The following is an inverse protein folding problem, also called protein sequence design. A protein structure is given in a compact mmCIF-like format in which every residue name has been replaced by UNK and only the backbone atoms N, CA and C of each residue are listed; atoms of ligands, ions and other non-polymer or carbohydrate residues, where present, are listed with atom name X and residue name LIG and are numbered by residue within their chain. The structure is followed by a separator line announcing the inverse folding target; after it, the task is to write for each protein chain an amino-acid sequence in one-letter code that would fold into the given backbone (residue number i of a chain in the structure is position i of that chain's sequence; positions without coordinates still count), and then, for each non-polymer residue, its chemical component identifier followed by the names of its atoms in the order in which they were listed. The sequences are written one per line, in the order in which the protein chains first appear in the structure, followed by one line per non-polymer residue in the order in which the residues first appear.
data_IF_040588723846
#
_entry.id   IF_040588723846
#
_cell.length_a   1.000
_cell.length_b   1.000
_cell.length_c   1.000
_cell.angle_alpha   90.00
_cell.angle_beta   90.00
_cell.angle_gamma   90.00
#
_symmetry.space_group_name_H-M   'P 1'
#
loop_
_entity.id
_entity.type
_entity.pdbx_description
1 polymer ?
#
# COMPACT_ATOMS: atom_id res chain seq x y z
N UNK A 1 -16.37 -10.73 -0.65
CA UNK A 1 -16.28 -9.68 -0.95
C UNK A 1 -14.74 -8.76 -0.97
N UNK A 2 -14.76 -8.37 -1.97
CA UNK A 2 -13.78 -7.73 -2.33
C UNK A 2 -13.40 -6.41 -1.57
N UNK A 3 -12.59 -6.20 -0.44
CA UNK A 3 -12.38 -5.09 0.07
C UNK A 3 -10.54 -4.44 -0.15
N UNK A 4 -10.77 -2.96 -0.19
CA UNK A 4 -9.32 -2.19 -0.09
C UNK A 4 -9.27 -1.67 1.17
N UNK A 5 -8.58 -1.56 1.89
CA UNK A 5 -7.90 -1.19 3.28
C UNK A 5 -6.88 -0.41 3.25
N UNK A 6 -6.37 1.01 3.88
CA UNK A 6 -5.63 1.81 3.52
C UNK A 6 -5.24 1.86 4.77
N UNK A 7 -3.52 1.49 5.76
CA UNK A 7 -2.79 2.06 6.49
C UNK A 7 -2.34 2.84 6.72
N UNK A 8 -2.72 4.27 7.11
CA UNK A 8 -1.48 5.46 7.18
C UNK A 8 -0.62 4.81 8.07
N UNK A 9 -0.30 4.21 9.17
CA UNK A 9 1.03 3.46 10.20
C UNK A 9 2.25 3.06 9.34
N UNK A 10 1.85 2.59 8.51
CA UNK A 10 2.76 1.92 7.40
C UNK A 10 3.17 2.24 6.05
N UNK A 11 1.86 3.35 5.78
CA UNK A 11 1.45 3.54 4.27
C UNK A 11 1.74 2.97 3.60
N UNK A 12 0.68 1.69 3.27
CA UNK A 12 -0.07 0.75 2.86
C UNK A 12 -1.44 0.47 2.61
N UNK A 13 -1.67 -0.03 1.36
CA UNK A 13 -3.05 -0.59 0.50
C UNK A 13 -3.12 -1.69 0.48
N UNK A 14 -4.00 -2.30 1.26
CA UNK A 14 -4.35 -3.90 1.37
C UNK A 14 -5.62 -3.94 0.40
N UNK A 15 -5.37 -4.57 -0.68
CA UNK A 15 -6.89 -4.84 -1.04
C UNK A 15 -7.03 -6.87 -0.72
N UNK A 16 -7.75 -7.05 -0.43
CA UNK A 16 -8.24 -8.03 -0.27
C UNK A 16 -9.31 -8.99 -1.17
N UNK A 17 -8.52 -10.09 -2.00
CA UNK A 17 -9.74 -10.66 -2.88
C UNK A 17 -10.52 -11.79 -2.41
N UNK A 18 -10.25 -12.57 -1.31
CA UNK A 18 -11.60 -13.59 -0.55
C UNK A 18 -10.92 -13.32 0.48
N UNK A 19 -12.08 -13.93 1.27
CA UNK A 19 -12.11 -14.55 2.61
C UNK A 19 -10.97 -15.53 2.92
N UNK A 20 -9.67 -15.58 3.81
CA UNK A 20 -9.04 -16.90 4.32
C UNK A 20 -7.81 -16.56 5.03
N UNK A 21 -7.13 -17.54 4.95
CA UNK A 21 -5.97 -17.62 6.01
C UNK A 21 -5.01 -17.46 5.34
N UNK A 22 -3.73 -16.84 5.38
CA UNK A 22 -2.82 -16.19 4.23
C UNK A 22 -1.45 -17.45 5.23
N UNK A 23 -1.23 -18.54 4.49
CA UNK A 23 -0.40 -19.46 4.54
C UNK A 23 1.16 -18.30 4.52
N UNK A 24 1.49 -17.62 3.72
CA UNK A 24 2.91 -17.26 3.40
C UNK A 24 2.33 -15.73 2.40
N UNK A 25 3.24 -14.98 2.57
CA UNK A 25 3.14 -14.06 1.52
C UNK A 25 4.58 -13.70 0.88
N UNK A 26 4.23 -13.25 -0.19
CA UNK A 26 5.15 -13.64 -1.74
C UNK A 26 6.00 -12.16 -2.30
N UNK A 27 6.78 -11.16 -2.16
CA UNK A 27 6.93 -10.46 -3.12
C UNK A 27 7.21 -10.50 -4.38
N UNK A 28 5.96 -9.50 -5.15
CA UNK A 28 6.18 -9.61 -6.69
C UNK A 28 6.57 -8.73 -7.18
N UNK A 29 6.98 -7.63 -6.51
CA UNK A 29 8.06 -6.13 -7.33
C UNK A 29 7.96 -5.64 -5.62
N UNK A 30 9.14 -4.58 -5.85
CA UNK A 30 9.76 -3.86 -4.94
C UNK A 30 8.84 -3.51 -3.64
N UNK A 31 7.63 -2.93 -4.57
CA UNK A 31 6.82 -2.05 -3.39
C UNK A 31 5.09 -2.83 -3.38
N UNK A 32 5.29 -4.62 -3.73
CA UNK A 32 4.01 -5.07 -3.86
C UNK A 32 4.25 -6.67 -3.38
N UNK A 33 3.37 -6.69 -2.24
CA UNK A 33 3.38 -7.86 -1.69
C UNK A 33 1.86 -9.08 -1.97
N UNK A 34 1.60 -10.28 -2.45
CA UNK A 34 1.14 -11.17 -2.52
C UNK A 34 0.74 -12.31 -1.19
N UNK A 35 -0.21 -12.30 -0.61
CA UNK A 35 -0.49 -13.25 0.01
C UNK A 35 -1.32 -14.18 -0.49
N UNK A 36 -1.02 -15.36 -0.06
CA UNK A 36 -1.44 -16.77 -0.83
C UNK A 36 -2.19 -17.65 0.54
N UNK A 37 -2.54 -18.70 0.11
CA UNK A 37 -3.25 -19.57 0.94
C UNK A 37 -2.57 -20.91 1.02
N UNK A 38 -2.86 -22.04 1.92
CA UNK A 38 -1.88 -22.95 1.29
C UNK A 38 -2.41 -23.93 0.05
N UNK A 39 -3.47 -23.52 -0.74
CA UNK A 39 -3.68 -24.37 -2.00
C UNK A 39 -2.26 -23.38 -2.98
N UNK A 40 -1.93 -22.07 -2.60
CA UNK A 40 -1.51 -21.07 -3.72
C UNK A 40 -1.84 -20.31 -4.30
N UNK A 41 -3.18 -20.29 -3.56
CA UNK A 41 -4.19 -19.20 -4.46
C UNK A 41 -4.28 -17.73 -3.93
N UNK A 42 -3.96 -16.96 -4.61
CA UNK A 42 -4.28 -15.24 -4.35
C UNK A 42 -5.48 -15.22 -2.94
N UNK A 43 -4.96 -14.97 -1.84
CA UNK A 43 -5.90 -14.25 -1.08
C UNK A 43 -5.94 -12.27 -0.79
N UNK A 44 -5.07 -11.64 -1.09
CA UNK A 44 -4.81 -10.32 -0.72
C UNK A 44 -3.45 -9.92 -1.58
N UNK A 45 -3.35 -8.23 -1.41
CA UNK A 45 -2.44 -7.87 -1.98
C UNK A 45 -2.28 -6.76 -1.62
N UNK A 46 -0.65 -6.78 -0.85
CA UNK A 46 -0.37 -5.32 -0.52
C UNK A 46 0.38 -4.32 -1.12
N UNK A 47 0.31 -2.79 -1.13
CA UNK A 47 1.26 -2.14 -1.78
C UNK A 47 1.08 -1.09 -1.16
N UNK A 48 3.17 -1.45 -0.62
CA UNK A 48 3.86 0.15 -0.26
C UNK A 48 3.64 1.26 -1.00
N UNK A 49 3.01 2.27 -0.38
CA UNK A 49 3.30 3.20 -0.85
C UNK A 49 4.76 4.40 -0.57
N UNK A 50 5.11 5.19 -1.90
CA UNK A 50 6.11 5.89 -1.04
C UNK A 50 5.85 6.61 -0.17
N UNK A 51 7.02 6.99 0.14
CA UNK A 51 6.54 8.11 1.70
C UNK A 51 6.57 9.59 0.98
N UNK A 52 5.65 10.29 1.56
CA UNK A 52 5.05 11.57 1.01
C UNK A 52 6.78 12.39 1.71
N UNK A 53 7.35 12.60 0.59
CA UNK A 53 8.71 13.37 0.96
C UNK A 53 8.16 14.52 1.76
N UNK A 54 7.89 14.89 2.70
CA UNK A 54 7.74 15.92 3.63
C UNK A 54 8.48 17.53 2.64
N UNK A 55 9.56 17.14 2.32
CA UNK A 55 10.21 18.33 1.53
C UNK A 55 9.67 18.77 0.28
N UNK A 56 9.20 17.72 -0.54
CA UNK A 56 8.25 18.16 -1.64
C UNK A 56 6.90 19.19 -1.10
N UNK A 57 6.19 18.38 0.20
CA UNK A 57 5.05 18.99 0.58
C UNK A 57 5.31 20.67 0.54
N UNK A 58 6.71 20.38 2.11
CA UNK A 58 7.07 21.75 2.08
C UNK A 58 7.12 22.81 1.43
N UNK A 59 7.89 22.32 0.05
CA UNK A 59 8.33 22.87 -1.10
C UNK A 59 7.07 23.44 -2.00
N UNK A 60 5.70 23.06 -2.00
CA UNK A 60 5.11 23.27 -2.91
C UNK A 60 3.87 24.09 -2.25
N UNK A 61 3.75 24.07 -0.44
CA UNK A 61 3.64 25.12 0.56
C UNK A 61 4.19 26.27 0.34
N UNK A 62 5.44 26.46 0.02
CA UNK A 62 6.05 27.39 0.53
C UNK A 62 5.87 28.24 -0.91
N UNK A 63 5.94 27.64 -2.50
CA UNK A 63 5.76 27.79 -3.17
C UNK A 63 4.77 28.88 -3.51
N UNK A 64 3.14 28.00 -3.35
CA UNK A 64 2.00 28.82 -3.15
C UNK A 64 1.91 29.98 -2.37
N UNK A 65 2.67 30.19 -1.50
CA UNK A 65 2.74 31.36 -0.03
C UNK A 65 3.52 32.24 -1.28
N UNK A 66 3.82 32.21 -1.85
CA UNK A 66 5.19 33.42 -2.81
C UNK A 66 3.95 34.10 -3.34
N UNK A 67 2.69 33.51 -3.89
CA UNK A 67 1.88 34.66 -5.30
C UNK A 67 0.71 35.04 -4.59
N UNK A 68 0.73 35.14 -3.09
CA UNK A 68 0.28 36.25 -2.28
C UNK A 68 0.69 38.15 -2.15
#
# INVERSE_FOLDING_TARGET
MVSVEFDSEVNAMYIRLKKGKVDRSEPLADNVIVDVDKKGEAIGIEILLPNHDIRVSEFVSKALKVEA
#
